data_IF_209982747923
#
_entry.id   IF_209982747923
#
_cell.length_a   1.000
_cell.length_b   1.000
_cell.length_c   1.000
_cell.angle_alpha   90.00
_cell.angle_beta   90.00
_cell.angle_gamma   90.00
#
_symmetry.space_group_name_H-M   'P 1'
#
loop_
_entity.id
_entity.type
_entity.pdbx_description
1 polymer ?
#
# COMPACT_ATOMS: atom_id res chain seq x y z
N UNK A 1 -0.82 -16.35 -6.40
CA UNK A 1 0.20 -15.11 -7.11
C UNK A 1 -0.45 -14.20 -7.24
N UNK A 2 -0.23 -13.18 -7.43
CA UNK A 2 -0.77 -11.90 -8.93
C UNK A 2 -1.18 -12.46 -10.20
N UNK A 3 -1.42 -13.68 -10.42
CA UNK A 3 -1.95 -14.72 -11.21
C UNK A 3 -2.84 -13.89 -12.76
N UNK A 4 -3.35 -13.57 -11.95
CA UNK A 4 -4.52 -12.19 -12.73
C UNK A 4 -4.07 -10.89 -13.34
N UNK A 5 -2.62 -11.11 -13.29
CA UNK A 5 -1.77 -9.50 -13.53
C UNK A 5 -2.67 -8.38 -13.34
N UNK A 6 -3.23 -8.45 -12.11
CA UNK A 6 -3.89 -7.35 -12.01
C UNK A 6 -3.38 -6.03 -11.56
N UNK A 7 -3.41 -4.73 -11.75
CA UNK A 7 -2.84 -3.00 -11.22
C UNK A 7 -2.45 -3.49 -9.99
N UNK A 8 -1.58 -4.17 -8.94
CA UNK A 8 -1.81 -4.15 -7.70
C UNK A 8 -0.15 -4.06 -7.86
N UNK A 9 -0.17 -3.47 -6.55
CA UNK A 9 1.66 -3.22 -5.97
C UNK A 9 1.73 -3.93 -4.73
N UNK A 10 2.82 -4.11 -4.41
CA UNK A 10 3.28 -4.55 -2.99
C UNK A 10 4.48 -3.90 -2.30
N UNK A 11 4.18 -3.35 -1.24
CA UNK A 11 4.87 -2.62 -0.30
C UNK A 11 5.31 -2.74 0.95
N UNK A 12 6.46 -3.06 1.43
CA UNK A 12 6.59 -3.95 2.81
C UNK A 12 8.86 -3.48 3.31
N UNK A 13 8.87 -3.41 4.24
CA UNK A 13 10.09 -3.31 4.98
C UNK A 13 11.27 -3.79 3.92
N UNK A 14 10.73 -5.06 3.64
CA UNK A 14 11.86 -5.91 3.11
C UNK A 14 12.02 -6.10 1.80
N UNK A 15 11.46 -5.37 0.94
CA UNK A 15 11.73 -4.93 -0.51
C UNK A 15 12.83 -3.68 -0.64
N UNK A 16 13.19 -3.46 -1.42
CA UNK A 16 14.44 -2.32 -1.68
C UNK A 16 13.69 -1.10 -1.66
N UNK A 17 14.26 -0.02 -1.13
CA UNK A 17 14.27 1.53 -1.13
C UNK A 17 13.42 1.73 -2.56
N UNK A 18 14.77 1.42 -3.93
CA UNK A 18 14.04 2.15 -5.20
C UNK A 18 12.57 1.29 -5.64
N UNK A 19 11.97 -0.16 -5.21
CA UNK A 19 10.99 -1.10 -5.73
C UNK A 19 9.88 0.05 -4.45
N UNK A 20 10.04 0.15 -2.98
CA UNK A 20 9.02 1.17 -2.77
C UNK A 20 8.72 2.92 -3.17
N UNK A 21 9.60 3.46 -3.58
CA UNK A 21 9.39 4.34 -4.30
C UNK A 21 8.86 4.04 -5.57
N UNK A 22 9.07 2.99 -6.31
CA UNK A 22 8.30 3.34 -7.99
C UNK A 22 7.04 2.85 -7.44
N UNK A 23 6.49 1.65 -6.30
CA UNK A 23 5.19 1.41 -5.88
C UNK A 23 4.18 2.88 -5.72
N UNK A 24 5.02 3.72 -4.34
CA UNK A 24 4.50 4.94 -4.47
C UNK A 24 4.05 5.94 -5.54
N UNK A 25 4.86 5.88 -6.58
CA UNK A 25 4.73 7.15 -7.64
C UNK A 25 3.61 6.31 -8.69
N UNK A 26 3.78 4.83 -8.83
CA UNK A 26 2.41 4.38 -9.56
C UNK A 26 1.52 4.69 -9.18
N UNK A 27 1.30 4.29 -7.41
CA UNK A 27 -0.14 4.85 -7.10
C UNK A 27 -0.71 6.72 -7.33
N UNK A 28 0.57 6.90 -6.79
CA UNK A 28 0.25 8.68 -7.08
C UNK A 28 -0.46 8.88 -8.74
N UNK A 29 0.19 7.80 -9.56
CA UNK A 29 -0.12 8.27 -11.08
C UNK A 29 -1.48 7.88 -11.24
N UNK A 30 -1.92 6.78 -10.26
CA UNK A 30 -3.37 6.10 -10.99
C UNK A 30 -3.14 4.62 -11.86
N UNK A 31 -1.90 4.49 -11.80
CA UNK A 31 -1.42 3.09 -12.63
C UNK A 31 -1.89 2.23 -11.69
N UNK A 32 -2.05 1.76 -10.26
CA UNK A 32 -2.46 1.01 -9.35
C UNK A 32 -3.66 0.82 -8.64
N UNK A 33 -4.54 -0.09 -9.21
CA UNK A 33 -5.78 -0.17 -8.25
C UNK A 33 -5.98 -0.23 -6.54
N UNK A 34 -4.94 -0.94 -6.07
CA UNK A 34 -4.50 -1.25 -5.30
C UNK A 34 -3.18 -1.39 -4.68
N UNK A 35 -2.56 -1.52 -3.61
CA UNK A 35 -1.38 -2.11 -2.66
C UNK A 35 -1.56 -2.76 -2.03
N UNK A 36 -0.96 -3.33 -1.16
CA UNK A 36 -0.89 -4.96 -0.34
C UNK A 36 0.10 -4.21 0.48
N UNK A 37 0.13 -3.53 1.37
CA UNK A 37 1.07 -3.09 2.72
C UNK A 37 0.96 -3.72 4.20
N UNK A 38 2.17 -4.05 4.80
CA UNK A 38 2.64 -3.72 6.24
C UNK A 38 2.17 -2.30 6.29
N UNK A 39 2.47 -2.08 8.33
CA UNK A 39 2.29 -0.88 8.20
C UNK A 39 3.51 0.03 8.10
N UNK A 40 4.15 -0.21 7.06
CA UNK A 40 5.29 0.48 5.94
C UNK A 40 4.57 1.65 4.82
N UNK A 41 3.34 1.97 4.75
CA UNK A 41 2.53 3.15 4.63
C UNK A 41 1.25 3.51 5.40
N UNK A 42 1.21 2.94 6.87
CA UNK A 42 0.51 3.70 7.89
C UNK A 42 0.44 4.83 7.96
N UNK A 43 2.10 5.97 7.79
CA UNK A 43 1.80 7.15 8.53
C UNK A 43 2.33 8.21 7.40
N UNK A 44 1.75 9.19 7.03
CA UNK A 44 2.59 10.43 6.67
C UNK A 44 2.40 10.21 4.87
N UNK A 45 1.13 9.28 4.31
CA UNK A 45 1.02 9.27 2.88
C UNK A 45 -0.19 9.92 2.72
N UNK A 46 -0.24 10.98 1.54
CA UNK A 46 -1.66 11.78 1.00
C UNK A 46 -1.76 11.17 -0.32
N UNK A 47 -2.54 10.07 -0.11
CA UNK A 47 -2.94 9.52 -1.61
C UNK A 47 -4.73 10.03 -2.02
N UNK A 48 -4.62 11.49 -2.59
CA UNK A 48 -6.05 11.88 -2.95
C UNK A 48 -6.72 11.34 -3.33
N UNK A 49 -6.49 9.93 -4.31
CA UNK A 49 -7.37 9.25 -4.92
C UNK A 49 -7.56 7.79 -4.43
N UNK A 50 -7.18 7.52 -3.02
CA UNK A 50 -7.78 6.74 -2.04
C UNK A 50 -8.58 7.28 -1.44
N UNK A 51 -9.85 5.75 -1.61
CA UNK A 51 -11.42 6.47 -1.14
C UNK A 51 -11.69 4.98 0.01
N UNK A 52 -10.46 3.53 0.04
CA UNK A 52 -10.97 2.71 0.82
C UNK A 52 -9.86 1.74 1.65
N UNK A 53 -9.35 1.34 2.44
CA UNK A 53 -8.46 0.77 3.14
C UNK A 53 -9.13 -0.02 3.63
N UNK A 54 -8.94 -1.80 3.62
CA UNK A 54 -9.04 -2.80 3.71
C UNK A 54 -7.72 -3.44 4.52
N UNK A 55 -8.25 -3.14 6.07
CA UNK A 55 -7.77 -3.62 7.02
C UNK A 55 -8.17 -5.34 7.11
N UNK A 56 -6.66 -5.98 7.15
CA UNK A 56 -6.59 -7.48 7.03
C UNK A 56 -6.16 -8.19 8.46
N UNK A 57 -7.36 -8.56 9.08
CA UNK A 57 -7.04 -9.11 10.43
C UNK A 57 -7.17 -8.02 11.75
N UNK A 58 -6.80 -8.47 12.95
CA UNK A 58 -6.66 -7.24 13.95
C UNK A 58 -5.28 -6.94 14.07
N UNK A 59 -5.17 -5.79 14.00
CA UNK A 59 -4.15 -4.66 13.93
C UNK A 59 -3.11 -4.89 15.43
N UNK A 60 -2.31 -4.74 15.10
CA UNK A 60 -1.18 -5.47 16.34
C UNK A 60 -1.48 -3.84 17.66
N UNK A 61 -2.12 -2.56 17.63
CA UNK A 61 -2.78 -1.70 18.54
C UNK A 61 -3.97 -1.38 17.84
N UNK A 62 -4.83 -0.81 18.98
CA UNK A 62 -5.76 -0.04 18.52
C UNK A 62 -5.10 1.42 17.58
N UNK A 63 -4.16 1.95 18.19
CA UNK A 63 -3.67 3.62 17.77
C UNK A 63 -3.68 3.28 16.27
N UNK A 64 -3.02 2.46 15.27
CA UNK A 64 -3.22 2.09 14.23
C UNK A 64 -4.16 1.98 13.29
N UNK A 65 -5.32 2.14 13.85
CA UNK A 65 -6.88 1.89 13.16
C UNK A 65 -7.33 3.51 13.13
N UNK A 66 -6.80 4.53 13.52
CA UNK A 66 -7.32 6.02 13.68
C UNK A 66 -6.11 6.57 13.18
#
# INVERSE_FOLDING_TARGET
>A
ANEDLLPIGIHHGSLDRQQRERVEAAMVRGELRAVVCTGSLDLGIDWGDVDLVVQVGAPKNVKRLV
#
